data_IF_836679782630
#
_entry.id   IF_836679782630
#
_cell.length_a   1.000
_cell.length_b   1.000
_cell.length_c   1.000
_cell.angle_alpha   90.00
_cell.angle_beta   90.00
_cell.angle_gamma   90.00
#
_symmetry.space_group_name_H-M   'P 1'
#
loop_
_entity.id
_entity.type
_entity.pdbx_description
1 polymer ?
#
# COMPACT_ATOMS: atom_id res chain seq x y z
N UNK A 1 -13.77 -4.21 8.90
CA UNK A 1 -14.02 -2.96 9.03
C UNK A 1 -14.23 -2.48 7.80
N UNK A 2 -14.38 -1.14 7.72
CA UNK A 2 -14.69 -0.31 6.57
C UNK A 2 -14.85 -1.00 4.85
N UNK A 3 -13.70 -1.54 5.01
CA UNK A 3 -12.67 -2.46 3.37
C UNK A 3 -14.07 -3.94 3.08
N UNK A 4 -13.90 -4.23 4.49
CA UNK A 4 -15.00 -5.67 4.74
C UNK A 4 -16.45 -5.32 4.23
N UNK A 5 -17.00 -4.06 4.84
CA UNK A 5 -18.85 -3.79 4.49
C UNK A 5 -18.75 -3.53 2.56
N UNK A 6 -17.76 -3.49 2.42
CA UNK A 6 -17.54 -2.55 0.63
C UNK A 6 -18.57 -3.66 -0.19
N UNK A 7 -19.44 -3.31 -0.91
CA UNK A 7 -19.56 -3.95 -1.97
C UNK A 7 -19.95 -3.40 -2.84
N UNK A 8 -18.97 -3.43 -4.04
CA UNK A 8 -18.92 -2.53 -5.58
C UNK A 8 -18.95 -3.79 -6.45
N UNK A 9 -19.45 -3.38 -7.66
CA UNK A 9 -19.60 -4.60 -8.49
C UNK A 9 -18.00 -4.45 -9.30
N UNK A 10 -17.09 -4.14 -9.29
CA UNK A 10 -15.79 -4.75 -9.66
C UNK A 10 -15.31 -5.04 -8.76
N UNK A 11 -15.64 -5.72 -7.23
CA UNK A 11 -15.26 -6.03 -6.24
C UNK A 11 -15.04 -5.27 -4.89
N UNK A 12 -14.75 -6.03 -3.88
CA UNK A 12 -14.42 -5.56 -2.67
C UNK A 12 -13.15 -4.87 -2.19
N UNK A 13 -11.99 -5.16 -2.82
CA UNK A 13 -10.70 -4.84 -2.30
C UNK A 13 -10.30 -3.75 -3.66
N UNK A 14 -10.59 -3.95 -4.84
CA UNK A 14 -10.43 -3.27 -5.94
C UNK A 14 -10.18 -2.01 -5.70
N UNK A 15 -11.69 -1.10 -5.50
CA UNK A 15 -11.87 0.19 -5.14
C UNK A 15 -10.66 0.80 -4.09
N UNK A 16 -10.51 0.13 -3.31
CA UNK A 16 -10.16 0.56 -1.70
C UNK A 16 -8.46 0.98 -2.64
N UNK A 17 -7.72 -0.36 -3.07
CA UNK A 17 -6.55 -0.25 -3.93
C UNK A 17 -6.28 0.98 -4.92
N UNK A 18 -7.12 1.11 -5.98
CA UNK A 18 -6.77 2.10 -6.01
C UNK A 18 -7.18 3.39 -6.11
N UNK A 19 -8.13 4.02 -4.93
CA UNK A 19 -8.28 5.05 -4.44
C UNK A 19 -7.09 5.45 -3.38
N UNK A 20 -6.78 4.31 -2.91
CA UNK A 20 -5.08 4.57 -2.33
C UNK A 20 -4.21 4.76 -2.86
N UNK A 21 -3.91 3.91 -4.29
CA UNK A 21 -2.68 4.66 -5.58
C UNK A 21 -3.25 5.73 -5.78
N UNK A 22 -4.12 6.43 -6.07
CA UNK A 22 -4.34 7.73 -6.48
C UNK A 22 -4.48 8.56 -5.64
N UNK A 23 -4.69 8.43 -4.82
CA UNK A 23 -4.62 9.39 -3.58
C UNK A 23 -2.75 9.58 -2.93
N UNK A 24 -2.40 8.55 -2.96
CA UNK A 24 -0.75 8.18 -2.20
C UNK A 24 0.11 9.16 -3.79
N UNK A 25 -0.36 8.91 -4.91
CA UNK A 25 0.48 9.12 -5.81
C UNK A 25 0.33 10.71 -5.92
N UNK A 26 -0.57 11.70 -5.57
CA UNK A 26 -0.84 12.60 -5.63
C UNK A 26 -0.27 13.20 -4.96
N UNK A 27 -0.72 12.38 -3.37
CA UNK A 27 0.76 13.12 -2.23
C UNK A 27 2.08 12.98 -2.39
N UNK A 28 2.65 12.01 -3.11
CA UNK A 28 4.20 11.92 -2.96
C UNK A 28 4.39 13.19 -4.60
N UNK A 29 3.29 13.10 -5.43
CA UNK A 29 3.61 14.21 -6.56
C UNK A 29 3.81 15.53 -5.87
N UNK A 30 2.96 16.24 -4.88
CA UNK A 30 2.82 17.29 -4.29
C UNK A 30 4.18 17.35 -3.03
N UNK A 31 4.28 16.74 -2.88
CA UNK A 31 5.83 16.87 -1.27
C UNK A 31 6.82 17.03 -2.55
N UNK A 32 7.01 16.51 -3.18
CA UNK A 32 8.76 17.38 -3.89
C UNK A 32 8.16 18.06 -5.35
N UNK A 33 6.72 18.19 -5.82
CA UNK A 33 6.82 19.33 -6.73
C UNK A 33 6.79 20.98 -5.88
N UNK A 34 5.95 20.94 -4.54
CA UNK A 34 5.76 22.64 -3.99
C UNK A 34 7.29 23.10 -3.33
N UNK A 35 7.06 24.40 -3.83
CA UNK A 35 8.24 25.08 -3.83
C UNK A 35 8.75 25.87 -2.36
N UNK A 36 8.02 25.42 -1.87
CA UNK A 36 8.01 25.95 -0.40
C UNK A 36 9.41 25.51 0.65
N UNK A 37 10.01 26.50 1.24
CA UNK A 37 11.38 26.77 2.33
C UNK A 37 11.18 26.71 3.46
N UNK A 38 12.27 26.56 4.40
CA UNK A 38 12.02 26.76 5.73
C UNK A 38 11.08 26.29 6.20
N UNK A 39 10.75 26.38 7.80
CA UNK A 39 9.69 26.11 8.60
C UNK A 39 8.23 25.40 7.61
N UNK A 40 8.08 26.50 7.20
CA UNK A 40 6.82 26.29 6.18
C UNK A 40 6.66 25.09 5.40
N UNK A 41 7.82 24.43 4.78
CA UNK A 41 8.44 23.28 4.41
C UNK A 41 8.09 22.04 5.23
N UNK A 42 8.36 22.01 6.39
CA UNK A 42 9.08 21.23 7.32
C UNK A 42 7.19 20.79 7.94
N UNK A 43 6.58 21.97 8.03
CA UNK A 43 5.24 21.85 8.24
C UNK A 43 4.32 20.87 7.41
N UNK A 44 4.65 21.56 6.24
CA UNK A 44 3.54 20.94 5.11
C UNK A 44 3.95 19.12 5.02
N UNK A 45 5.51 19.13 4.78
CA UNK A 45 6.09 17.45 4.99
C UNK A 45 5.63 16.55 5.77
N UNK A 46 5.32 17.43 7.34
CA UNK A 46 5.07 16.28 8.14
C UNK A 46 3.49 15.96 8.03
N UNK A 47 2.73 17.05 7.67
CA UNK A 47 1.30 16.71 7.64
C UNK A 47 0.88 15.62 6.44
N UNK A 48 1.50 16.17 5.15
CA UNK A 48 1.64 15.20 3.76
C UNK A 48 2.03 13.74 3.71
N UNK A 49 3.12 13.80 4.85
CA UNK A 49 3.48 12.58 5.28
C UNK A 49 2.72 11.32 5.90
N UNK A 50 1.74 12.06 6.99
CA UNK A 50 1.18 11.29 7.63
C UNK A 50 -0.40 10.94 6.88
N UNK A 51 -0.44 12.02 5.87
CA UNK A 51 -1.38 11.55 5.00
C UNK A 51 -1.41 10.21 3.87
N UNK A 52 -0.10 10.69 3.87
CA UNK A 52 0.95 9.71 2.76
C UNK A 52 0.86 8.14 3.61
N UNK A 53 1.40 8.22 4.53
CA UNK A 53 1.10 6.97 5.71
C UNK A 53 0.06 5.98 5.51
N UNK A 54 -1.39 6.80 5.35
CA UNK A 54 -2.96 6.42 5.93
C UNK A 54 -3.51 5.76 4.13
N UNK A 55 -3.18 6.91 3.67
CA UNK A 55 -3.30 6.28 2.08
C UNK A 55 -2.34 4.81 1.36
N UNK A 56 -0.85 4.98 2.11
CA UNK A 56 -0.40 3.58 1.74
C UNK A 56 -0.56 2.96 2.34
N UNK A 57 -0.93 2.53 3.73
CA UNK A 57 -1.53 1.80 4.52
C UNK A 57 -3.09 1.45 4.00
N UNK A 58 -3.73 2.26 3.52
CA UNK A 58 -5.46 1.78 2.37
C UNK A 58 -4.98 0.37 1.68
N UNK A 59 -4.00 0.94 0.69
CA UNK A 59 -3.74 0.26 -0.07
C UNK A 59 -2.92 -1.22 0.12
N UNK A 60 -2.33 -0.74 0.96
CA UNK A 60 -1.49 -2.49 1.00
C UNK A 60 -2.36 -3.08 2.03
N UNK A 61 -3.18 -2.95 2.98
CA UNK A 61 -4.08 -3.63 3.71
C UNK A 61 -5.58 -4.22 2.34
N UNK A 62 -5.50 -3.36 1.36
CA UNK A 62 -6.36 -3.68 0.47
C UNK A 62 -5.41 -4.84 -0.86
N UNK A 63 -4.74 -4.86 -1.04
CA UNK A 63 -3.95 -5.49 -1.77
C UNK A 63 -3.63 -6.62 -0.72
N UNK A 64 -2.94 -6.96 0.32
CA UNK A 64 -2.93 -7.84 0.87
C UNK A 64 -4.12 -8.80 1.38
N UNK A 65 -5.05 -7.98 1.54
CA UNK A 65 -6.40 -8.97 2.01
C UNK A 65 -7.02 -9.91 0.82
N UNK A 66 -7.02 -9.12 -0.40
CA UNK A 66 -7.48 -9.78 -1.88
C UNK A 66 -6.09 -11.00 -1.87
N UNK A 67 -5.37 -11.33 -1.57
CA UNK A 67 -4.37 -12.26 -1.80
C UNK A 67 -5.63 -13.75 -1.16
N UNK A 68 -6.35 -13.50 -0.23
CA UNK A 68 -7.00 -15.23 0.02
C UNK A 68 -8.00 -15.10 -0.58
N UNK A 69 -8.59 -14.01 -1.10
CA UNK A 69 -9.45 -14.17 -2.16
C UNK A 69 -9.50 -14.57 -3.74
N UNK A 70 -7.92 -14.38 -3.66
CA UNK A 70 -7.44 -14.55 -5.40
C UNK A 70 -7.60 -16.70 -5.54
N UNK A 71 -7.18 -17.37 -4.04
CA UNK A 71 -7.03 -18.89 -4.32
C UNK A 71 -7.72 -19.46 -2.95
N UNK A 72 -8.29 -20.37 -2.80
CA UNK A 72 -8.96 -21.10 -1.83
C UNK A 72 -7.68 -22.17 -1.45
N UNK A 73 -6.86 -22.35 -1.95
CA UNK A 73 -5.64 -23.15 -2.35
C UNK A 73 -4.38 -22.61 -1.61
N UNK A 74 -3.68 -22.88 0.33
CA UNK A 74 -2.81 -22.85 0.85
C UNK A 74 -1.67 -22.22 -0.28
N UNK A 75 -1.00 -23.72 -0.85
CA UNK A 75 0.02 -23.83 -1.36
C UNK A 75 0.11 -22.40 -2.68
N UNK A 76 -1.02 -22.18 -3.24
CA UNK A 76 -0.91 -21.27 -4.44
C UNK A 76 -1.22 -20.02 -3.62
N UNK A 77 -1.60 -19.54 -2.54
CA UNK A 77 -1.39 -18.27 -2.06
C UNK A 77 0.16 -18.30 -1.29
N UNK A 78 0.27 -19.19 -0.86
CA UNK A 78 1.92 -19.02 -0.22
C UNK A 78 2.85 -18.50 -1.50
N UNK A 79 2.66 -19.37 -2.55
CA UNK A 79 3.68 -19.25 -3.89
C UNK A 79 3.56 -17.68 -4.34
N UNK A 80 2.17 -17.00 -4.52
CA UNK A 80 1.53 -15.80 -4.61
C UNK A 80 2.03 -14.66 -3.72
N UNK A 81 2.54 -14.19 -2.46
CA UNK A 81 2.64 -14.26 -1.74
C UNK A 81 4.48 -14.17 -2.33
N UNK A 82 4.97 -14.80 -2.35
CA UNK A 82 6.42 -15.21 -1.78
C UNK A 82 6.60 -14.59 -3.00
N UNK A 83 5.80 -14.99 -4.53
CA UNK A 83 6.24 -13.93 -5.87
C UNK A 83 6.36 -12.64 -5.33
N UNK A 84 4.95 -11.86 -4.97
CA UNK A 84 5.00 -10.42 -4.75
C UNK A 84 6.23 -9.86 -3.78
N UNK A 85 6.55 -10.84 -2.48
CA UNK A 85 7.82 -10.18 -2.22
C UNK A 85 9.08 -10.21 -2.89
N UNK A 86 9.22 -11.12 -3.67
CA UNK A 86 10.60 -11.24 -4.53
C UNK A 86 10.88 -9.94 -5.56
N UNK A 87 9.18 -9.55 -6.48
CA UNK A 87 9.44 -8.48 -7.21
C UNK A 87 9.37 -7.25 -6.64
N UNK A 88 8.55 -7.18 -5.33
CA UNK A 88 9.07 -6.17 -4.36
C UNK A 88 10.36 -5.45 -3.75
N UNK A 89 10.97 -6.61 -3.76
CA UNK A 89 12.39 -6.73 -3.07
C UNK A 89 13.13 -6.12 -4.58
N UNK A 90 13.01 -6.66 -5.83
CA UNK A 90 13.62 -6.51 -7.25
C UNK A 90 13.38 -4.97 -7.45
N UNK A 91 11.98 -4.54 -7.51
CA UNK A 91 11.66 -3.38 -7.28
C UNK A 91 11.89 -2.29 -6.62
N UNK A 92 12.40 -2.25 -5.48
CA UNK A 92 13.15 -1.44 -4.30
C UNK A 92 14.34 -1.52 -4.53
N UNK A 93 15.02 -2.34 -4.97
CA UNK A 93 16.18 -2.25 -5.87
C UNK A 93 16.50 -1.67 -6.20
N UNK A 94 16.30 -1.91 -7.73
CA UNK A 94 15.89 -0.88 -9.25
C UNK A 94 16.05 0.59 -8.58
N UNK A 95 14.44 0.94 -8.37
CA UNK A 95 14.33 2.41 -7.66
C UNK A 95 15.53 2.76 -6.69
N UNK A 96 16.14 1.48 -6.01
CA UNK A 96 16.92 3.16 -4.93
C UNK A 96 18.47 2.69 -5.57
N UNK A 97 18.64 2.24 -7.09
CA UNK A 97 19.97 2.34 -7.78
C UNK A 97 19.21 3.13 -8.50
N UNK A 98 18.42 3.46 -9.44
CA UNK A 98 18.12 4.32 -10.73
C UNK A 98 17.74 5.73 -9.61
N UNK A 99 17.06 5.81 -8.81
CA UNK A 99 16.44 7.18 -8.21
C UNK A 99 18.04 8.23 -7.65
N UNK A 100 19.19 7.39 -7.15
CA UNK A 100 20.33 8.50 -7.04
C UNK A 100 20.60 8.72 -8.56
N UNK A 101 21.06 8.20 -9.37
CA UNK A 101 21.80 8.38 -10.70
C UNK A 101 20.53 9.27 -11.33
N UNK A 102 19.09 9.47 -11.14
CA UNK A 102 18.27 10.23 -12.34
C UNK A 102 18.31 11.83 -11.06
N UNK A 103 18.63 11.64 -10.20
CA UNK A 103 18.24 12.66 -8.99
C UNK A 103 19.28 13.50 -8.50
N UNK A 104 20.51 12.90 -8.57
CA UNK A 104 21.75 13.54 -8.06
C UNK A 104 23.00 13.12 -9.07
N UNK A 105 23.74 14.10 -9.08
CA UNK A 105 25.40 14.44 -9.84
C UNK A 105 25.32 14.79 -10.86
N UNK A 106 25.85 14.51 -11.78
CA UNK A 106 26.16 15.31 -13.04
C UNK A 106 25.42 14.86 -14.00
N UNK A 107 24.57 13.74 -13.90
CA UNK A 107 23.59 13.40 -14.95
C UNK A 107 22.04 13.49 -14.61
N UNK A 108 22.04 14.27 -13.24
CA UNK A 108 20.22 14.43 -13.12
C UNK A 108 19.67 15.08 -13.80
N UNK A 109 18.40 14.65 -14.24
CA UNK A 109 17.44 15.36 -14.56
C UNK A 109 17.10 16.71 -14.95
N UNK A 110 17.11 17.77 -15.66
CA UNK A 110 17.28 19.19 -15.80
C UNK A 110 18.59 19.80 -15.23
N UNK A 111 19.30 18.97 -14.35
CA UNK A 111 21.29 19.79 -13.93
C UNK A 111 20.70 19.83 -12.92
N UNK A 112 19.55 19.72 -12.29
CA UNK A 112 19.50 19.91 -10.49
C UNK A 112 18.47 18.83 -9.72
N UNK A 113 18.64 18.59 -8.66
CA UNK A 113 17.71 18.14 -7.58
C UNK A 113 16.40 18.14 -7.49
N UNK A 114 16.60 19.93 -7.24
CA UNK A 114 15.21 20.46 -7.32
C UNK A 114 14.03 20.16 -8.38
N UNK A 115 14.84 19.97 -9.91
CA UNK A 115 13.92 19.88 -10.87
C UNK A 115 13.53 18.60 -11.33
N UNK A 116 14.74 17.44 -10.33
CA UNK A 116 14.85 15.96 -10.75
C UNK A 116 13.81 14.92 -9.70
N UNK A 117 13.53 15.67 -8.78
CA UNK A 117 12.88 15.07 -7.66
C UNK A 117 11.30 14.67 -8.14
N UNK A 118 10.89 16.10 -8.45
CA UNK A 118 9.59 16.11 -8.95
C UNK A 118 9.20 15.11 -10.46
N UNK A 119 9.91 15.33 -10.73
CA UNK A 119 10.06 14.00 -12.33
C UNK A 119 10.13 12.97 -11.83
N UNK A 120 11.30 12.42 -10.79
CA UNK A 120 11.07 11.18 -10.94
C UNK A 120 10.10 10.42 -10.18
N UNK A 121 9.36 11.86 -9.18
CA UNK A 121 7.91 10.98 -8.40
C UNK A 121 6.88 11.03 -9.69
N UNK A 122 6.96 11.58 -10.63
CA UNK A 122 5.45 11.95 -11.53
C UNK A 122 5.81 10.08 -12.30
N UNK A 123 7.08 10.05 -12.79
CA UNK A 123 7.33 9.03 -13.50
C UNK A 123 7.03 7.76 -12.39
N UNK A 124 7.25 7.82 -11.17
CA UNK A 124 6.80 6.42 -10.49
C UNK A 124 5.41 6.36 -9.88
N UNK A 125 4.97 7.62 -9.73
CA UNK A 125 3.54 7.91 -9.56
C UNK A 125 2.39 7.00 -10.76
N UNK A 126 3.08 7.36 -11.65
CA UNK A 126 1.93 6.82 -12.99
C UNK A 126 2.51 5.66 -13.53
N UNK A 127 3.59 5.17 -13.48
CA UNK A 127 4.15 3.71 -13.01
C UNK A 127 3.20 2.84 -12.47
N UNK A 128 3.41 3.71 -11.01
CA UNK A 128 2.60 2.94 -10.17
C UNK A 128 0.97 2.58 -9.67
N UNK A 129 0.07 3.68 -10.18
CA UNK A 129 -0.84 3.69 -10.79
C UNK A 129 -1.57 2.89 -11.71
N UNK A 130 -0.46 2.92 -13.19
CA UNK A 130 -0.58 1.72 -13.74
C UNK A 130 -1.06 0.58 -13.83
N UNK A 131 0.43 0.12 -13.00
CA UNK A 131 0.56 -1.19 -12.47
C UNK A 131 -0.64 -1.22 -11.57
N UNK A 132 -1.28 -0.83 -10.27
CA UNK A 132 -1.97 -0.56 -9.74
C UNK A 132 -3.52 -1.42 -10.49
N UNK A 133 -3.83 -0.43 -11.66
CA UNK A 133 -4.87 -0.13 -12.52
C UNK A 133 -4.58 -1.78 -13.65
N UNK A 134 -3.66 -2.47 -13.98
CA UNK A 134 -3.59 -3.25 -14.47
C UNK A 134 -4.39 -4.61 -13.36
N UNK A 135 -3.85 -4.53 -12.37
CA UNK A 135 -3.50 -5.94 -11.19
C UNK A 135 -5.22 -5.28 -10.88
N UNK A 136 -6.01 -4.34 -10.96
CA UNK A 136 -7.37 -4.24 -10.67
C UNK A 136 -8.29 -4.83 -12.05
N UNK A 137 -7.61 -4.67 -12.93
CA UNK A 137 -8.74 -4.80 -14.05
C UNK A 137 -8.56 -6.78 -14.49
N UNK A 138 -7.30 -7.50 -14.43
CA UNK A 138 -6.82 -8.55 -15.03
C UNK A 138 -7.12 -9.33 -13.60
N UNK A 139 -6.98 -8.89 -12.50
CA UNK A 139 -7.34 -9.87 -11.50
C UNK A 139 -8.83 -10.18 -10.97
N UNK A 140 -9.12 -11.25 -10.89
CA UNK A 140 -11.09 -11.57 -10.66
C UNK A 140 -10.66 -12.03 -8.78
N UNK A 141 -11.15 -11.14 -8.33
CA UNK A 141 -12.02 -11.37 -7.21
C UNK A 141 -12.72 -12.73 -6.78
N UNK A 142 -12.50 -13.93 -6.16
CA UNK A 142 -13.70 -14.89 -6.02
C UNK A 142 -14.71 -14.29 -4.78
N UNK A 143 -15.86 -14.66 -4.92
CA UNK A 143 -16.96 -14.25 -3.98
C UNK A 143 -16.41 -14.98 -3.01
N UNK A 144 -15.73 -14.33 -1.92
CA UNK A 144 -15.81 -14.44 -0.35
C UNK A 144 -17.17 -15.00 0.07
N UNK A 145 -17.09 -15.85 1.28
CA UNK A 145 -18.39 -16.21 1.68
C UNK A 145 -18.79 -15.42 2.60
N UNK A 146 -20.17 -15.58 2.72
CA UNK A 146 -20.36 -14.23 3.39
C UNK A 146 -19.99 -14.35 5.27
N UNK A 147 -19.84 -13.22 5.56
CA UNK A 147 -19.33 -13.15 7.16
C UNK A 147 -20.47 -13.48 8.25
N UNK A 148 -20.11 -14.90 8.31
CA UNK A 148 -20.88 -15.57 9.39
C UNK A 148 -21.74 -14.72 10.57
N UNK A 149 -23.27 -14.46 10.48
CA UNK A 149 -23.76 -13.66 11.70
C UNK A 149 -23.64 -14.25 13.02
N UNK A 150 -22.89 -14.08 13.74
CA UNK A 150 -23.20 -14.79 14.93
C UNK A 150 -24.24 -14.28 16.01
N UNK A 151 -25.45 -14.75 15.93
CA UNK A 151 -26.54 -14.04 17.25
C UNK A 151 -27.23 -12.90 15.72
N UNK A 152 -27.14 -12.76 14.39
CA UNK A 152 -27.81 -11.74 13.46
C UNK A 152 -27.37 -10.56 13.97
N UNK A 153 -26.30 -10.28 14.46
CA UNK A 153 -25.44 -9.02 14.64
C UNK A 153 -23.92 -8.63 14.18
N UNK A 154 -23.56 -8.12 13.18
CA UNK A 154 -22.09 -8.22 12.63
C UNK A 154 -21.11 -8.02 13.96
N UNK A 155 -20.38 -8.87 14.44
CA UNK A 155 -19.57 -8.74 15.78
C UNK A 155 -18.39 -7.87 15.24
N UNK A 156 -18.44 -6.61 16.65
CA UNK A 156 -17.53 -5.55 16.15
C UNK A 156 -15.81 -5.99 16.00
N UNK A 157 -15.51 -5.50 15.02
CA UNK A 157 -14.00 -6.00 14.39
C UNK A 157 -12.92 -5.33 15.05
N UNK A 158 -13.14 -4.68 16.30
CA UNK A 158 -12.24 -4.38 17.11
C UNK A 158 -12.21 -5.04 18.36
N UNK A 159 -13.00 -5.82 18.64
CA UNK A 159 -13.74 -6.73 20.04
C UNK A 159 -12.95 -8.22 19.36
N UNK A 160 -13.15 -8.37 18.44
CA UNK A 160 -12.80 -9.77 17.35
C UNK A 160 -11.13 -9.70 17.81
N UNK A 161 -10.68 -8.63 16.96
CA UNK A 161 -9.09 -8.67 17.27
C UNK A 161 -8.72 -8.46 18.34
N UNK A 162 -8.84 -7.86 19.57
CA UNK A 162 -8.93 -8.22 20.34
C UNK A 162 -8.78 -9.71 21.21
N UNK A 163 -9.42 -9.93 21.14
CA UNK A 163 -9.73 -11.14 21.96
C UNK A 163 -9.14 -12.46 20.72
N UNK A 164 -8.86 -12.39 19.51
CA UNK A 164 -8.01 -13.29 18.58
C UNK A 164 -6.25 -13.53 19.21
N UNK A 165 -6.27 -11.49 18.91
CA UNK A 165 -5.01 -11.25 19.87
C UNK A 165 -4.81 -12.13 21.43
N UNK A 166 -5.31 -12.00 22.63
CA UNK A 166 -5.43 -12.16 24.06
C UNK A 166 -4.87 -13.89 23.40
N UNK A 167 -6.21 -14.54 23.12
CA UNK A 167 -6.71 -15.87 22.82
C UNK A 167 -5.02 -16.92 21.94
N UNK A 168 -4.15 -16.04 21.48
CA UNK A 168 -2.88 -16.59 20.75
C UNK A 168 -1.87 -15.80 20.81
N UNK A 169 -1.03 -16.68 21.43
CA UNK A 169 0.43 -15.98 22.14
C UNK A 169 1.21 -15.90 20.70
N UNK A 170 0.80 -17.23 19.96
CA UNK A 170 1.97 -17.07 18.55
C UNK A 170 1.73 -16.03 17.43
N UNK A 171 0.23 -15.59 17.40
CA UNK A 171 0.08 -13.95 16.75
C UNK A 171 0.69 -12.96 17.52
N UNK A 172 0.74 -12.70 18.60
CA UNK A 172 1.16 -11.70 19.65
C UNK A 172 3.00 -11.73 19.12
N UNK A 173 3.36 -12.87 19.35
CA UNK A 173 4.99 -13.08 19.02
C UNK A 173 5.11 -12.74 17.67
N UNK A 174 3.93 -13.03 16.79
CA UNK A 174 4.81 -12.42 15.15
C UNK A 174 4.13 -11.19 15.39
N UNK A 175 3.27 -10.38 15.51
CA UNK A 175 2.98 -9.14 15.38
C UNK A 175 3.90 -8.46 15.70
N UNK A 176 4.36 -8.87 17.51
CA UNK A 176 5.33 -8.13 18.01
C UNK A 176 6.75 -8.41 17.11
N UNK A 177 7.85 -9.30 16.55
CA UNK A 177 8.68 -9.32 15.43
C UNK A 177 8.22 -8.57 14.29
N UNK A 178 7.32 -8.63 13.77
CA UNK A 178 6.59 -7.67 12.47
C UNK A 178 7.05 -6.02 13.06
N UNK A 179 6.66 -5.78 14.52
CA UNK A 179 6.96 -4.20 14.74
C UNK A 179 8.02 -4.08 14.54
N UNK A 180 8.98 -5.14 15.33
CA UNK A 180 10.23 -5.06 15.21
C UNK A 180 11.48 -4.71 13.95
N UNK A 181 10.72 -5.37 13.00
CA UNK A 181 11.29 -5.48 11.58
C UNK A 181 11.27 -4.68 10.87
N UNK A 182 10.28 -3.69 11.10
CA UNK A 182 9.39 -2.59 10.31
C UNK A 182 9.37 -1.25 10.81
N UNK A 183 10.44 -1.18 11.85
CA UNK A 183 10.81 -0.22 12.63
C UNK A 183 12.48 -0.03 12.08
#
# INVERSE_FOLDING_TARGET
GIIENTRTRWGKFKPWILIGAITNSILVTLMFSVPLKGMSYVIFFAVAYIFLDITYTMNDIGYWSMLPALSSNSNNRNTLSSLANIFAGVGGAIVGFITPILAVGPGAIGGSAVIAFPVVAIIASVLFIGCQTMTCLLVKEDPLPPVEKINGKTPNPLKQMFKVLKGNDQLLWIALIMMIFNV
#
